data_IF_332264619459
#
_entry.id   IF_332264619459
#
_cell.length_a   1.000
_cell.length_b   1.000
_cell.length_c   1.000
_cell.angle_alpha   90.00
_cell.angle_beta   90.00
_cell.angle_gamma   90.00
#
_symmetry.space_group_name_H-M   'P 1'
#
loop_
_entity.id
_entity.type
_entity.pdbx_description
1 polymer ?
#
# COMPACT_ATOMS: atom_id res chain seq x y z
N UNK A 1 31.52 1.70 -34.72
CA UNK A 1 32.21 1.51 -33.96
C UNK A 1 31.50 2.30 -32.50
N UNK A 2 30.51 3.40 -32.93
CA UNK A 2 29.99 3.93 -31.77
C UNK A 2 29.53 3.73 -30.63
N UNK A 3 28.28 2.15 -31.51
CA UNK A 3 27.43 1.71 -30.75
C UNK A 3 28.00 1.05 -28.93
N UNK A 4 28.46 0.22 -29.14
CA UNK A 4 29.11 -0.51 -28.05
C UNK A 4 30.20 0.35 -27.03
N UNK A 5 30.82 1.61 -27.38
CA UNK A 5 30.97 2.70 -26.14
C UNK A 5 30.12 3.44 -25.63
N UNK A 6 28.98 4.02 -26.00
CA UNK A 6 27.91 4.29 -25.25
C UNK A 6 27.31 3.20 -24.39
N UNK A 7 26.64 1.99 -24.60
CA UNK A 7 26.51 1.05 -24.06
C UNK A 7 26.85 0.36 -22.70
N UNK A 8 28.31 0.79 -22.77
CA UNK A 8 29.00 0.37 -21.69
C UNK A 8 29.37 1.03 -20.63
N UNK A 9 29.14 2.56 -21.01
CA UNK A 9 29.52 3.43 -20.35
C UNK A 9 27.54 4.04 -19.65
N UNK A 10 26.89 3.97 -20.24
CA UNK A 10 25.39 3.95 -19.62
C UNK A 10 25.31 3.19 -18.60
N UNK A 11 25.68 1.32 -18.66
CA UNK A 11 25.75 0.41 -17.75
C UNK A 11 26.56 0.68 -16.58
N UNK A 12 27.76 1.32 -16.48
CA UNK A 12 28.19 1.51 -15.44
C UNK A 12 27.92 2.92 -14.87
N UNK A 13 27.28 3.64 -15.02
CA UNK A 13 26.13 4.71 -14.62
C UNK A 13 25.16 4.40 -14.22
N UNK A 14 24.55 3.34 -14.72
CA UNK A 14 22.93 2.79 -14.18
C UNK A 14 23.66 1.40 -12.86
N UNK A 15 24.67 1.06 -13.14
CA UNK A 15 25.65 0.39 -11.66
C UNK A 15 25.98 0.97 -10.43
N UNK A 16 26.20 2.54 -10.54
CA UNK A 16 26.91 2.81 -9.88
C UNK A 16 25.77 3.50 -9.04
N UNK A 17 24.37 4.00 -9.49
CA UNK A 17 23.20 4.44 -9.09
C UNK A 17 22.81 3.25 -8.29
N UNK A 18 22.33 2.05 -8.75
CA UNK A 18 21.80 0.74 -8.27
C UNK A 18 22.31 0.16 -7.01
N UNK A 19 23.70 0.77 -7.21
CA UNK A 19 24.36 0.39 -5.99
C UNK A 19 24.32 1.46 -4.91
N UNK A 20 23.96 2.95 -5.11
CA UNK A 20 23.45 3.90 -4.51
C UNK A 20 22.01 2.91 -3.59
N UNK A 21 21.29 3.03 -4.52
CA UNK A 21 20.09 2.76 -3.78
C UNK A 21 20.17 1.17 -3.32
N UNK A 22 21.26 0.20 -3.52
CA UNK A 22 20.97 -0.71 -2.41
C UNK A 22 21.78 -0.12 -1.19
N UNK A 23 22.55 0.68 -1.13
CA UNK A 23 23.12 1.22 0.46
C UNK A 23 22.35 1.90 0.93
N UNK A 24 21.55 2.43 0.79
CA UNK A 24 20.49 3.53 1.11
C UNK A 24 19.28 2.22 1.61
N UNK A 25 18.66 1.44 0.47
CA UNK A 25 18.00 0.36 0.84
C UNK A 25 18.83 -0.57 2.25
N UNK A 26 19.54 -0.68 2.48
CA UNK A 26 20.12 -1.66 2.98
C UNK A 26 20.15 -0.72 4.75
N UNK A 27 20.25 0.66 4.71
CA UNK A 27 20.59 1.68 5.86
C UNK A 27 19.69 1.80 6.06
N UNK A 28 18.27 2.01 5.58
CA UNK A 28 17.23 2.33 6.10
C UNK A 28 16.06 1.88 6.13
N UNK A 29 16.16 0.33 5.00
CA UNK A 29 14.94 -0.15 5.09
C UNK A 29 15.00 -1.90 5.79
N UNK A 30 16.26 -2.22 4.93
CA UNK A 30 16.28 -3.44 5.19
C UNK A 30 17.45 -4.09 7.03
N UNK A 31 17.89 -2.96 7.37
CA UNK A 31 18.33 -3.15 8.95
C UNK A 31 17.17 -3.15 9.65
N UNK A 32 16.04 -2.77 9.30
CA UNK A 32 14.76 -3.08 10.43
C UNK A 32 13.79 -4.26 10.30
N UNK A 33 14.20 -5.33 9.00
CA UNK A 33 13.34 -6.31 8.90
C UNK A 33 13.85 -6.96 9.85
N UNK A 34 12.43 -7.85 11.17
CA UNK A 34 12.59 -8.61 11.62
C UNK A 34 13.33 -10.00 11.37
N UNK A 35 14.09 -10.49 11.91
CA UNK A 35 14.68 -12.23 11.33
C UNK A 35 13.83 -13.42 11.56
N UNK A 36 13.12 -13.51 12.23
CA UNK A 36 11.88 -14.68 12.30
C UNK A 36 11.14 -13.88 11.39
N UNK A 37 10.14 -13.12 11.89
CA UNK A 37 8.52 -12.61 11.14
C UNK A 37 9.17 -12.20 9.91
N UNK A 38 10.12 -11.28 9.51
CA UNK A 38 10.37 -10.62 8.33
C UNK A 38 9.30 -9.37 8.10
N UNK A 39 8.35 -9.58 9.16
CA UNK A 39 7.91 -7.85 8.83
C UNK A 39 8.93 -6.62 9.54
N UNK A 40 8.22 -5.34 8.75
CA UNK A 40 9.07 -3.95 9.17
C UNK A 40 8.02 -3.24 10.71
N UNK A 41 9.09 -2.83 11.57
CA UNK A 41 8.43 -1.83 13.19
C UNK A 41 7.51 -0.84 12.28
N UNK A 42 6.62 -0.61 12.75
CA UNK A 42 5.63 0.91 12.90
C UNK A 42 6.76 1.90 12.71
N UNK A 43 7.62 2.03 14.03
CA UNK A 43 7.95 2.87 14.48
C UNK A 43 9.85 2.73 14.50
N UNK A 44 10.57 2.37 13.27
CA UNK A 44 11.86 2.07 14.06
C UNK A 44 13.06 3.04 14.60
N UNK A 45 12.71 4.08 15.20
CA UNK A 45 13.49 4.91 15.70
C UNK A 45 12.91 4.26 17.27
N UNK A 46 12.04 3.76 17.23
CA UNK A 46 11.84 3.48 18.70
C UNK A 46 12.23 1.89 19.10
N UNK A 47 12.78 1.83 20.08
CA UNK A 47 13.58 0.18 20.33
C UNK A 47 12.71 -0.23 20.63
N UNK A 48 11.49 -0.26 21.33
CA UNK A 48 10.21 -0.85 22.27
C UNK A 48 8.96 -0.85 21.23
N UNK A 49 9.36 -0.52 20.04
CA UNK A 49 8.29 -0.91 18.80
C UNK A 49 7.39 -2.46 18.65
N UNK A 50 6.70 -2.67 19.09
CA UNK A 50 6.13 -4.55 19.40
C UNK A 50 5.17 -4.19 17.89
N UNK A 51 4.94 -3.50 17.29
CA UNK A 51 3.55 -3.35 15.95
C UNK A 51 4.60 -3.31 15.06
N UNK A 52 3.80 -4.17 13.78
CA UNK A 52 4.23 -3.99 12.51
C UNK A 52 2.22 -3.86 11.87
N UNK A 53 2.37 -2.55 10.52
CA UNK A 53 1.37 -2.01 9.88
C UNK A 53 1.43 -2.46 8.67
N UNK A 54 0.79 -3.45 8.33
CA UNK A 54 0.44 -4.30 7.13
C UNK A 54 0.91 -2.93 5.61
N UNK A 55 0.19 -2.23 5.95
CA UNK A 55 0.34 -1.65 4.54
C UNK A 55 1.37 -0.91 4.67
N UNK A 56 2.58 -0.30 5.62
CA UNK A 56 4.36 -0.16 5.77
C UNK A 56 5.05 -1.23 5.49
N UNK A 57 4.95 -2.53 5.62
CA UNK A 57 5.35 -3.57 5.31
C UNK A 57 5.33 -4.05 3.63
N UNK A 58 4.15 -3.92 3.40
CA UNK A 58 3.43 -3.90 1.87
C UNK A 58 4.43 -3.16 1.24
N UNK A 59 4.60 -1.31 1.26
CA UNK A 59 5.48 -0.75 0.71
C UNK A 59 7.01 -0.84 1.04
N UNK A 60 7.33 -1.65 2.66
CA UNK A 60 8.95 -2.05 3.00
C UNK A 60 9.15 -3.03 1.42
N UNK A 61 8.28 -4.05 1.36
CA UNK A 61 8.55 -5.42 0.73
C UNK A 61 8.74 -4.60 -1.31
N UNK A 62 7.46 -3.82 -1.45
CA UNK A 62 7.22 -3.23 -2.45
C UNK A 62 9.03 -2.56 -3.32
N UNK A 63 10.03 -1.93 -2.25
CA UNK A 63 11.14 -1.42 -2.66
C UNK A 63 11.91 -2.21 -2.54
N UNK A 64 12.19 -3.32 -1.71
CA UNK A 64 13.29 -4.32 -1.77
C UNK A 64 12.61 -5.23 -3.27
N UNK A 65 11.77 -5.93 -3.81
CA UNK A 65 10.86 -6.21 -4.73
C UNK A 65 11.36 -5.11 -6.14
N UNK A 66 11.07 -4.33 -6.04
CA UNK A 66 11.46 -2.94 -6.97
C UNK A 66 13.17 -3.30 -7.13
N UNK A 67 14.09 -3.35 -6.11
CA UNK A 67 15.45 -3.12 -6.13
C UNK A 67 16.15 -4.49 -7.12
N UNK A 68 15.60 -5.69 -6.04
CA UNK A 68 15.05 -6.70 -6.82
C UNK A 68 15.24 -7.07 -8.39
N UNK A 69 14.09 -6.68 -9.05
CA UNK A 69 13.99 -6.27 -10.05
C UNK A 69 14.69 -5.48 -11.11
N UNK A 70 15.51 -5.00 -10.70
CA UNK A 70 16.49 -3.54 -11.04
C UNK A 70 17.73 -4.30 -11.18
N UNK A 71 18.13 -4.85 -10.41
CA UNK A 71 18.85 -5.48 -9.82
C UNK A 71 19.06 -7.06 -10.77
N UNK A 72 18.23 -7.50 -10.95
CA UNK A 72 18.52 -8.92 -11.99
C UNK A 72 18.48 -8.51 -13.69
N UNK A 73 18.26 -7.13 -13.80
CA UNK A 73 18.52 -6.76 -14.78
C UNK A 73 20.32 -7.01 -15.50
N UNK A 74 20.79 -6.27 -14.78
CA UNK A 74 22.16 -6.02 -14.52
C UNK A 74 23.34 -6.49 -13.70
N UNK A 75 22.95 -7.46 -12.75
CA UNK A 75 24.00 -7.98 -11.85
C UNK A 75 23.66 -9.40 -11.60
N UNK A 76 24.23 -10.03 -12.35
CA UNK A 76 24.23 -11.34 -12.31
C UNK A 76 24.93 -12.64 -11.66
N UNK A 77 26.33 -11.37 -10.94
CA UNK A 77 27.20 -12.64 -10.11
C UNK A 77 27.69 -12.42 -8.54
N UNK A 78 26.52 -11.49 -8.02
CA UNK A 78 26.91 -10.87 -6.62
C UNK A 78 25.61 -11.30 -5.66
N UNK A 79 24.40 -12.03 -6.31
CA UNK A 79 23.36 -12.75 -5.11
C UNK A 79 22.89 -11.85 -4.55
N UNK A 80 23.06 -10.14 -5.20
CA UNK A 80 22.10 -9.22 -3.93
C UNK A 80 20.88 -9.12 -4.18
N UNK A 81 20.60 -9.35 -5.66
CA UNK A 81 18.84 -9.21 -6.10
C UNK A 81 18.91 -9.93 -5.18
N UNK A 82 19.09 -11.85 -5.30
CA UNK A 82 18.31 -12.89 -4.79
C UNK A 82 17.49 -12.55 -3.30
N UNK A 83 19.00 -11.75 -2.98
CA UNK A 83 18.62 -12.12 -1.14
C UNK A 83 17.10 -10.80 -0.85
N UNK A 84 17.72 -9.71 -1.60
CA UNK A 84 16.22 -8.48 -1.45
C UNK A 84 14.78 -9.42 -2.03
N UNK A 85 15.18 -10.31 -3.09
CA UNK A 85 13.83 -10.89 -3.24
C UNK A 85 13.29 -11.81 -2.41
N UNK A 86 14.08 -12.81 -1.59
CA UNK A 86 14.12 -13.43 -0.32
C UNK A 86 13.09 -12.55 0.83
N UNK A 87 14.02 -11.20 0.74
CA UNK A 87 13.49 -10.45 1.78
C UNK A 87 11.88 -9.85 1.97
N UNK A 88 11.53 -10.13 0.32
CA UNK A 88 10.69 -8.98 0.28
C UNK A 88 9.47 -10.37 0.05
N UNK A 89 9.71 -11.42 -0.11
CA UNK A 89 9.04 -12.46 0.08
C UNK A 89 8.48 -12.97 1.46
N UNK A 90 9.32 -12.98 2.08
CA UNK A 90 9.48 -13.51 3.72
C UNK A 90 8.51 -12.14 4.17
N UNK A 91 8.81 -10.99 3.99
CA UNK A 91 7.78 -9.66 4.49
C UNK A 91 6.17 -10.41 4.25
N UNK A 92 5.84 -10.24 3.13
CA UNK A 92 4.76 -10.66 2.32
C UNK A 92 4.33 -11.98 2.85
N UNK A 93 4.84 -13.41 2.74
CA UNK A 93 4.32 -14.53 3.76
C UNK A 93 4.27 -14.49 5.14
N UNK A 94 4.42 -13.52 5.61
CA UNK A 94 4.41 -13.20 6.86
C UNK A 94 3.47 -12.13 7.13
N UNK A 95 2.85 -11.81 6.36
CA UNK A 95 1.54 -10.70 6.61
C UNK A 95 0.05 -11.83 6.18
N UNK A 96 0.56 -12.82 5.08
CA UNK A 96 -0.64 -13.80 4.92
C UNK A 96 -0.79 -15.01 5.78
N UNK A 97 0.53 -15.31 6.29
CA UNK A 97 0.16 -15.99 7.09
C UNK A 97 -0.33 -15.51 8.87
N UNK A 98 0.03 -14.02 9.13
CA UNK A 98 -0.85 -13.50 10.03
C UNK A 98 -2.24 -13.19 9.44
N UNK A 99 -2.54 -13.33 8.67
CA UNK A 99 -4.16 -13.14 8.32
C UNK A 99 -5.01 -14.56 8.17
N UNK A 100 -3.87 -15.12 7.64
CA UNK A 100 -4.45 -16.66 7.73
C UNK A 100 -4.95 -17.45 8.87
N UNK A 101 -4.27 -17.08 10.23
CA UNK A 101 -4.77 -17.22 11.65
C UNK A 101 -6.18 -16.16 11.77
N UNK A 102 -6.46 -15.40 10.97
CA UNK A 102 -7.83 -14.53 11.34
C UNK A 102 -8.89 -15.36 10.04
N UNK A 103 -8.94 -16.28 9.39
CA UNK A 103 -9.52 -17.04 8.24
C UNK A 103 -11.07 -17.31 8.83
N UNK A 104 -11.40 -16.91 10.05
CA UNK A 104 -12.61 -17.35 11.38
C UNK A 104 -13.45 -16.10 10.48
N UNK A 105 -12.84 -14.69 10.96
CA UNK A 105 -12.93 -13.37 11.11
C UNK A 105 -13.49 -13.02 9.62
N UNK A 106 -12.53 -13.38 8.75
CA UNK A 106 -12.40 -13.09 7.23
C UNK A 106 -13.59 -13.91 6.54
N UNK A 107 -14.27 -15.17 7.09
CA UNK A 107 -15.31 -15.61 6.57
C UNK A 107 -16.53 -15.12 7.42
N UNK A 108 -16.79 -14.34 8.38
CA UNK A 108 -17.53 -13.86 9.32
C UNK A 108 -17.54 -12.17 8.59
N UNK A 109 -17.40 -11.63 7.92
CA UNK A 109 -16.96 -10.76 7.39
C UNK A 109 -18.24 -10.18 6.11
N UNK A 110 -17.34 -11.84 5.59
CA UNK A 110 -18.39 -11.79 4.28
C UNK A 110 -19.86 -12.00 4.44
N UNK A 111 -20.14 -12.22 5.67
CA UNK A 111 -21.67 -11.47 5.97
C UNK A 111 -22.17 -10.54 6.56
N UNK A 112 -20.68 -9.95 7.81
CA UNK A 112 -21.60 -8.97 8.41
C UNK A 112 -21.07 -7.41 7.80
N UNK A 113 -20.03 -7.28 7.36
CA UNK A 113 -19.17 -6.50 6.74
C UNK A 113 -18.87 -5.03 7.93
N UNK A 114 -18.43 -5.30 8.87
CA UNK A 114 -18.44 -4.85 10.02
C UNK A 114 -16.93 -4.49 10.59
N UNK A 115 -16.87 -3.68 11.69
CA UNK A 115 -15.62 -3.79 12.52
C UNK A 115 -15.01 -4.87 12.92
N UNK A 116 -15.33 -5.83 13.83
CA UNK A 116 -15.68 -6.53 14.88
C UNK A 116 -15.35 -7.96 14.03
N UNK A 117 -15.56 -7.78 12.63
CA UNK A 117 -14.75 -9.05 12.08
C UNK A 117 -14.05 -9.11 10.68
N UNK A 118 -13.79 -7.50 10.84
CA UNK A 118 -12.71 -6.93 9.82
C UNK A 118 -11.45 -7.51 9.68
N UNK A 119 -9.99 -7.63 9.07
CA UNK A 119 -9.10 -7.91 9.04
C UNK A 119 -8.00 -6.77 10.32
N UNK A 120 -7.10 -7.25 10.69
CA UNK A 120 -6.55 -6.50 11.63
C UNK A 120 -5.02 -6.23 10.88
N UNK A 121 -4.80 -5.07 10.86
CA UNK A 121 -4.08 -4.07 9.78
C UNK A 121 -2.78 -3.96 10.87
N UNK A 122 -2.68 -4.01 11.91
CA UNK A 122 -1.09 -4.35 12.42
C UNK A 122 -1.13 -5.82 13.25
N UNK A 123 0.36 -6.02 12.81
CA UNK A 123 0.78 -7.65 13.47
C UNK A 123 1.66 -7.26 14.48
N UNK A 124 2.10 -7.89 15.60
CA UNK A 124 3.16 -8.34 16.23
C UNK A 124 4.44 -8.27 15.08
N UNK A 125 5.50 -7.57 15.89
CA UNK A 125 6.46 -7.21 15.12
C UNK A 125 7.44 -8.17 14.98
N UNK A 126 7.62 -9.17 16.10
CA UNK A 126 8.56 -10.27 16.42
C UNK A 126 7.79 -11.50 16.05
N UNK A 127 6.25 -11.88 16.35
CA UNK A 127 5.73 -12.92 16.21
C UNK A 127 5.14 -12.79 14.86
N UNK A 128 4.61 -12.07 14.15
CA UNK A 128 3.38 -11.51 13.38
C UNK A 128 2.18 -12.39 13.43
N UNK A 129 2.05 -12.88 14.53
CA UNK A 129 0.21 -12.56 14.78
C UNK A 129 -0.22 -11.47 14.77
N UNK A 130 -1.29 -11.47 14.81
CA UNK A 130 -2.44 -10.18 14.05
C UNK A 130 -2.98 -10.20 15.77
N UNK A 131 -2.66 -8.68 15.79
CA UNK A 131 -2.93 -7.56 17.34
C UNK A 131 -4.18 -7.45 17.60
N UNK A 132 -4.56 -8.01 18.48
CA UNK A 132 -6.70 -7.98 18.81
C UNK A 132 -6.14 -6.50 19.84
N UNK A 133 -6.82 -5.27 19.22
CA UNK A 133 -6.94 -4.27 20.08
C UNK A 133 -8.41 -3.89 19.53
N UNK A 134 -9.30 -3.67 20.16
CA UNK A 134 -10.66 -3.48 20.19
C UNK A 134 -11.01 -1.76 20.13
N UNK A 135 -9.62 -1.04 20.29
CA UNK A 135 -10.20 0.15 20.13
C UNK A 135 -9.06 0.89 18.84
N UNK A 136 -8.88 -0.21 18.27
CA UNK A 136 -7.76 0.31 16.89
C UNK A 136 -8.92 0.11 16.17
N UNK A 137 -8.26 0.92 14.81
CA UNK A 137 -9.33 1.09 13.60
C UNK A 137 -8.62 0.56 12.68
N UNK A 138 -9.33 -0.90 12.65
CA UNK A 138 -8.54 -2.29 11.67
C UNK A 138 -9.42 -1.94 10.34
N UNK A 139 -10.52 -1.55 10.04
CA UNK A 139 -11.42 -1.51 8.88
C UNK A 139 -10.80 -0.61 7.72
N UNK A 140 -9.44 -0.92 6.89
CA UNK A 140 -9.21 -0.64 6.04
C UNK A 140 -8.42 -1.29 5.01
N UNK A 141 -9.56 -0.65 3.86
CA UNK A 141 -10.15 -1.69 2.43
C UNK A 141 -8.43 -1.45 1.71
N UNK A 142 -8.31 -0.04 1.72
CA UNK A 142 -7.24 0.09 1.07
C UNK A 142 -5.64 -0.64 1.44
N UNK A 143 -5.58 -1.13 2.51
CA UNK A 143 -4.51 -1.84 2.84
C UNK A 143 -4.83 -3.23 2.49
N UNK A 144 -5.68 -3.36 2.60
CA UNK A 144 -5.91 -5.26 1.82
C UNK A 144 -5.41 -5.16 0.39
N UNK A 145 -5.99 -4.11 -0.14
CA UNK A 145 -5.97 -3.89 -1.74
C UNK A 145 -4.50 -3.86 -2.00
N UNK A 146 -4.25 -2.85 -1.13
CA UNK A 146 -2.59 -2.97 -2.12
C UNK A 146 -1.85 -4.11 -1.66
N UNK A 147 -1.94 -5.13 -0.47
CA UNK A 147 -1.21 -5.92 -0.62
C UNK A 147 -1.74 -7.12 -1.36
N UNK A 148 -2.68 -6.70 -2.05
CA UNK A 148 -3.01 -8.12 -2.92
C UNK A 148 -2.52 -7.59 -4.76
N UNK A 149 -2.72 -6.42 -4.87
CA UNK A 149 -1.87 -5.41 -6.13
C UNK A 149 -0.22 -6.32 -5.81
N UNK A 150 0.47 -5.86 -4.25
CA UNK A 150 1.96 -6.10 -4.59
C UNK A 150 2.41 -7.44 -4.87
N UNK A 151 0.93 -8.23 -4.30
CA UNK A 151 1.44 -10.00 -4.45
C UNK A 151 1.50 -10.12 -5.85
N UNK A 152 0.24 -9.65 -6.46
CA UNK A 152 0.04 -10.11 -7.83
C UNK A 152 1.26 -9.81 -8.49
N UNK A 153 1.78 -8.33 -8.43
CA UNK A 153 3.14 -8.01 -9.18
C UNK A 153 4.42 -8.79 -8.83
N UNK A 154 4.28 -9.28 -7.79
CA UNK A 154 5.79 -9.99 -7.30
C UNK A 154 5.59 -11.39 -7.91
N UNK A 155 4.48 -12.35 -7.60
CA UNK A 155 3.89 -13.14 -9.13
C UNK A 155 4.23 -13.25 -10.31
N UNK A 156 3.23 -12.07 -10.84
CA UNK A 156 3.87 -12.24 -12.14
C UNK A 156 5.54 -11.64 -12.26
N UNK A 157 6.57 -11.20 -11.40
CA UNK A 157 7.91 -11.20 -11.52
C UNK A 157 8.82 -12.37 -11.41
N UNK A 158 7.64 -13.71 -10.83
CA UNK A 158 8.33 -14.78 -10.95
C UNK A 158 9.05 -15.35 -9.58
N UNK A 159 8.59 -14.32 -8.26
CA UNK A 159 8.71 -14.98 -6.96
C UNK A 159 7.50 -15.78 -6.44
N UNK A 160 8.02 -16.35 -6.05
CA UNK A 160 7.14 -17.26 -5.09
C UNK A 160 6.23 -17.13 -4.24
N UNK A 161 5.28 -16.36 -3.37
CA UNK A 161 4.91 -15.91 -2.33
C UNK A 161 3.73 -17.04 -1.36
N UNK A 162 2.78 -17.67 -2.48
CA UNK A 162 1.79 -18.04 -2.51
C UNK A 162 2.61 -19.97 -2.57
N UNK A 163 2.55 -20.95 -1.29
CA UNK A 163 2.89 -21.95 -1.43
C UNK A 163 1.94 -23.73 -1.69
N UNK A 164 0.76 -23.05 -0.47
CA UNK A 164 -0.05 -24.50 -0.34
C UNK A 164 -1.49 -24.09 -1.04
N UNK A 165 -2.32 -25.66 -1.30
CA UNK A 165 -3.80 -24.57 -1.57
C UNK A 165 -4.95 -23.83 -0.55
N UNK A 166 -4.43 -24.39 0.83
CA UNK A 166 -4.84 -23.82 1.82
C UNK A 166 -4.91 -22.13 1.55
N UNK A 167 -3.50 -21.30 1.50
CA UNK A 167 -3.40 -20.04 1.26
C UNK A 167 -3.76 -19.81 -0.09
N UNK A 168 -4.22 -20.37 -1.23
CA UNK A 168 -4.77 -19.93 -2.26
C UNK A 168 -6.70 -20.01 -2.01
N UNK A 169 -6.80 -20.46 -1.52
CA UNK A 169 -8.15 -20.37 -0.52
C UNK A 169 -8.40 -19.41 -0.03
N UNK A 170 -7.52 -18.84 0.45
CA UNK A 170 -7.14 -18.01 1.52
C UNK A 170 -7.41 -16.99 0.80
N UNK A 171 -6.12 -16.60 -0.20
CA UNK A 171 -6.70 -15.40 -1.17
C UNK A 171 -7.87 -15.06 -1.85
N UNK A 172 -8.40 -16.19 -2.16
CA UNK A 172 -9.36 -16.34 -3.04
C UNK A 172 -10.81 -15.26 -1.71
N UNK A 173 -10.25 -15.47 -0.38
CA UNK A 173 -11.55 -15.00 0.54
C UNK A 173 -11.01 -13.63 0.83
N UNK A 174 -9.86 -13.13 0.56
CA UNK A 174 -9.63 -11.82 0.09
C UNK A 174 -10.20 -10.90 -0.92
N UNK A 175 -10.26 -11.77 -2.29
CA UNK A 175 -11.20 -11.27 -3.41
C UNK A 175 -12.20 -10.72 -2.97
N UNK A 176 -13.16 -11.86 -2.26
CA UNK A 176 -14.75 -11.20 -1.46
C UNK A 176 -14.90 -10.58 -0.60
N UNK A 177 -13.52 -10.42 -0.26
CA UNK A 177 -13.60 -9.31 0.77
C UNK A 177 -13.94 -7.95 0.16
N UNK A 178 -12.51 -7.49 -1.31
CA UNK A 178 -12.67 -6.41 -1.63
C UNK A 178 -13.89 -6.26 -2.80
N UNK A 179 -14.31 -7.34 -3.50
CA UNK A 179 -15.52 -6.79 -4.15
C UNK A 179 -16.74 -6.31 -3.40
N UNK A 180 -16.89 -6.20 -2.25
CA UNK A 180 -18.02 -5.14 -2.02
C UNK A 180 -17.21 -4.17 -1.38
N UNK A 181 -16.01 -3.74 -1.70
CA UNK A 181 -15.12 -2.42 -0.56
C UNK A 181 -16.39 -0.96 -1.57
N UNK A 182 -17.02 -0.80 -2.28
CA UNK A 182 -17.81 0.23 -2.86
C UNK A 182 -19.03 0.34 -2.25
N UNK A 183 -19.76 -0.43 -1.50
CA UNK A 183 -20.43 -0.34 -0.45
C UNK A 183 -19.96 -0.24 1.42
N UNK A 184 -18.83 -0.60 1.68
CA UNK A 184 -18.42 -0.85 3.16
C UNK A 184 -17.22 0.73 3.51
N UNK A 185 -18.02 1.54 4.46
CA UNK A 185 -17.34 2.70 4.97
C UNK A 185 -15.92 2.37 5.59
N UNK A 186 -15.15 2.31 5.62
CA UNK A 186 -13.56 2.84 6.42
C UNK A 186 -13.32 3.35 6.92
N UNK A 187 -12.09 3.18 7.32
CA UNK A 187 -10.99 4.39 8.39
C UNK A 187 -10.36 5.23 6.99
N UNK A 188 -10.39 4.89 6.09
CA UNK A 188 -8.85 5.31 4.94
C UNK A 188 -7.76 5.06 5.30
N UNK A 189 -6.97 5.35 4.61
CA UNK A 189 -5.65 5.10 4.52
C UNK A 189 -4.82 5.60 6.09
N UNK A 190 -5.53 6.81 6.35
CA UNK A 190 -5.26 8.06 7.50
C UNK A 190 -5.40 7.15 9.07
N UNK A 191 -6.53 6.21 9.01
CA UNK A 191 -6.87 5.55 10.19
C UNK A 191 -8.22 6.76 10.80
N UNK A 192 -8.78 7.14 10.59
CA UNK A 192 -9.48 8.87 10.55
C UNK A 192 -10.65 8.75 10.23
N UNK A 193 -11.22 8.04 9.41
CA UNK A 193 -12.78 7.46 8.26
C UNK A 193 -13.02 9.34 8.29
N UNK A 194 -13.83 9.39 9.23
CA UNK A 194 -13.65 11.45 8.89
C UNK A 194 -13.19 12.35 9.19
N UNK A 195 -12.66 13.39 8.17
CA UNK A 195 -11.89 14.29 8.50
C UNK A 195 -11.69 15.37 9.74
N UNK A 196 -12.92 14.99 10.97
CA UNK A 196 -13.07 15.51 12.24
C UNK A 196 -12.29 14.40 13.35
N UNK A 197 -11.64 13.18 12.68
CA UNK A 197 -11.78 12.08 13.39
C UNK A 197 -12.63 11.42 14.60
N UNK A 198 -13.91 11.42 14.19
CA UNK A 198 -15.43 11.80 15.02
C UNK A 198 -15.46 10.06 15.82
N UNK A 199 -14.37 8.41 15.05
CA UNK A 199 -14.43 7.52 14.89
C UNK A 199 -15.34 7.05 14.16
N UNK A 200 -15.87 7.39 13.26
CA UNK A 200 -16.86 7.26 12.11
C UNK A 200 -16.40 7.06 11.15
N UNK A 201 -16.83 5.95 10.13
CA UNK A 201 -16.14 5.60 8.83
C UNK A 201 -16.75 6.16 7.88
N UNK A 202 -16.16 6.21 6.96
CA UNK A 202 -16.95 6.68 5.63
C UNK A 202 -16.48 6.10 4.24
N UNK A 203 -17.21 6.48 3.11
CA UNK A 203 -16.74 6.21 2.07
C UNK A 203 -15.48 6.22 1.70
N UNK A 204 -14.54 5.80 1.40
CA UNK A 204 -12.87 6.59 0.95
C UNK A 204 -12.84 6.19 -0.51
N UNK A 205 -12.55 6.89 -1.67
CA UNK A 205 -12.30 6.98 -3.00
C UNK A 205 -11.17 6.10 -2.95
N UNK A 206 -10.30 6.53 -1.93
CA UNK A 206 -8.75 6.07 -2.35
C UNK A 206 -8.65 4.34 -1.74
N UNK A 207 -9.79 4.02 -1.14
CA UNK A 207 -10.16 2.42 -0.70
C UNK A 207 -10.61 1.60 -1.44
N UNK A 208 -12.11 2.36 -2.26
CA UNK A 208 -12.21 2.19 -3.14
C UNK A 208 -11.38 1.26 -4.01
N UNK A 209 -10.79 2.73 -4.57
CA UNK A 209 -10.11 2.68 -5.83
C UNK A 209 -8.81 1.30 -5.71
N UNK A 210 -8.15 1.34 -4.51
CA UNK A 210 -7.20 -0.06 -4.80
C UNK A 210 -7.85 -1.08 -4.44
N UNK A 211 -9.07 -1.28 -3.50
CA UNK A 211 -9.80 -2.78 -3.79
C UNK A 211 -10.56 -2.79 -5.69
N UNK A 212 -10.58 -1.80 -6.16
CA UNK A 212 -11.23 -1.88 -7.92
C UNK A 212 -9.32 -2.36 -8.67
N UNK A 213 -8.70 -1.84 -8.68
CA UNK A 213 -7.24 -1.87 -9.24
C UNK A 213 -6.69 -3.83 -8.27
N UNK A 214 -6.79 -3.89 -7.14
CA UNK A 214 -6.83 -5.24 -6.76
C UNK A 214 -7.76 -6.03 -7.70
N UNK A 215 -8.84 -6.30 -7.87
CA UNK A 215 -9.48 -7.10 -8.69
C UNK A 215 -9.26 -7.15 -10.06
N UNK A 216 -8.70 -6.01 -10.75
CA UNK A 216 -8.30 -5.61 -11.68
C UNK A 216 -6.78 -6.58 -12.07
N UNK A 217 -6.10 -6.62 -11.23
CA UNK A 217 -4.74 -7.10 -11.08
C UNK A 217 -4.84 -9.05 -10.86
N UNK A 218 -5.98 -9.26 -10.50
CA UNK A 218 -5.78 -10.72 -9.98
C UNK A 218 -6.72 -11.29 -10.73
N UNK A 219 -7.47 -10.52 -11.56
CA UNK A 219 -8.39 -11.02 -12.50
C UNK A 219 -7.56 -12.27 -13.76
N UNK A 220 -7.81 -13.49 -13.69
CA UNK A 220 -6.82 -14.71 -14.44
C UNK A 220 -5.66 -14.98 -13.85
N UNK A 221 -4.98 -14.08 -12.64
CA UNK A 221 -4.01 -14.54 -12.32
C UNK A 221 -3.56 -16.20 -11.46
N UNK A 222 -2.60 -16.54 -11.47
CA UNK A 222 -2.14 -18.03 -11.25
C UNK A 222 -1.35 -17.47 -9.98
N UNK A 223 -1.86 -18.28 -8.75
CA UNK A 223 -0.81 -17.16 -7.80
C UNK A 223 0.38 -18.62 -7.12
N UNK A 224 0.42 -19.81 -8.01
CA UNK A 224 1.53 -20.14 -8.42
C UNK A 224 2.53 -19.96 -9.45
N UNK A 225 1.86 -18.75 -10.08
CA UNK A 225 2.95 -18.14 -11.41
C UNK A 225 2.84 -19.31 -12.29
N UNK A 226 4.05 -19.31 -13.15
CA UNK A 226 4.03 -20.07 -14.23
C UNK A 226 3.61 -21.81 -14.02
N UNK A 227 4.03 -22.06 -12.74
CA UNK A 227 4.08 -23.93 -12.81
C UNK A 227 2.52 -23.56 -11.86
N UNK A 228 1.65 -22.68 -12.05
CA UNK A 228 -0.06 -23.11 -11.77
C UNK A 228 -0.57 -23.69 -12.56
N UNK A 229 -1.56 -24.27 -11.85
CA UNK A 229 -2.72 -25.25 -12.12
C UNK A 229 -4.05 -24.67 -12.56
N UNK A 230 -5.33 -24.52 -13.71
CA UNK A 230 -6.00 -23.87 -13.34
C UNK A 230 -6.54 -23.88 -12.09
N UNK A 231 -6.72 -24.89 -11.00
CA UNK A 231 -7.12 -25.00 -9.46
C UNK A 231 -6.23 -23.69 -9.04
N UNK A 232 -5.58 -22.63 -9.29
CA UNK A 232 -4.84 -22.11 -8.31
C UNK A 232 -5.26 -20.35 -9.04
N UNK A 233 -5.91 -20.80 -10.46
CA UNK A 233 -6.41 -19.05 -10.40
C UNK A 233 -7.20 -18.75 -10.02
N UNK A 234 -6.97 -16.93 -9.10
CA UNK A 234 -7.94 -16.65 -8.58
C UNK A 234 -9.48 -16.13 -9.51
N UNK A 235 -10.32 -16.02 -9.04
CA UNK A 235 -11.64 -15.35 -10.25
C UNK A 235 -12.64 -14.05 -9.23
N UNK A 236 -13.08 -13.24 -9.89
CA UNK A 236 -13.50 -11.72 -9.39
C UNK A 236 -14.34 -11.96 -9.95
N UNK A 237 -15.65 -11.52 -9.08
CA UNK A 237 -16.99 -11.45 -9.66
C UNK A 237 -16.82 -9.57 -10.65
N UNK A 238 -17.25 -9.72 -12.26
CA UNK A 238 -17.57 -8.77 -12.89
C UNK A 238 -18.29 -7.73 -12.58
N UNK A 239 -19.68 -7.88 -12.28
CA UNK A 239 -20.26 -7.30 -11.53
C UNK A 239 -19.57 -6.38 -9.96
N UNK A 240 -19.17 -7.04 -9.23
CA UNK A 240 -18.65 -6.34 -8.51
C UNK A 240 -17.66 -5.37 -8.81
N UNK A 241 -16.53 -5.77 -9.78
CA UNK A 241 -15.54 -4.73 -10.17
C UNK A 241 -16.19 -3.56 -10.67
N UNK A 242 -17.62 -3.84 -12.11
CA UNK A 242 -18.25 -2.70 -12.47
C UNK A 242 -19.34 -2.14 -11.58
N UNK A 243 -19.94 -2.48 -10.33
CA UNK A 243 -20.04 -1.80 -8.96
C UNK A 243 -18.84 -0.73 -8.25
N UNK A 244 -17.61 -0.85 -8.06
CA UNK A 244 -16.72 -0.89 -7.69
C UNK A 244 -16.55 0.52 -8.41
N UNK A 245 -15.87 0.42 -9.80
CA UNK A 245 -15.51 1.76 -10.77
C UNK A 245 -16.58 2.63 -10.84
N UNK A 246 -18.07 2.32 -11.20
CA UNK A 246 -19.21 3.11 -11.00
C UNK A 246 -18.98 4.70 -9.28
N UNK A 247 -19.12 3.87 -8.61
CA UNK A 247 -18.98 4.33 -7.64
C UNK A 247 -17.74 5.32 -7.06
N UNK A 248 -16.42 5.03 -7.66
CA UNK A 248 -14.88 5.48 -7.49
C UNK A 248 -15.63 6.83 -8.33
N UNK A 249 -15.93 6.40 -9.73
CA UNK A 249 -15.94 7.67 -10.79
C UNK A 249 -17.35 9.00 -10.01
N UNK A 250 -18.08 8.15 -9.18
CA UNK A 250 -19.12 8.84 -9.11
C UNK A 250 -18.54 9.95 -7.30
N UNK A 251 -17.16 9.52 -6.69
CA UNK A 251 -16.57 9.68 -5.82
C UNK A 251 -15.27 10.91 -5.58
N UNK A 252 -14.64 10.56 -7.19
CA UNK A 252 -13.97 11.69 -7.93
C UNK A 252 -14.51 13.06 -8.05
N UNK A 253 -13.86 14.31 -7.83
CA UNK A 253 -12.73 14.21 -7.21
C UNK A 253 -12.72 14.29 -5.93
N UNK A 254 -13.41 13.90 -5.09
CA UNK A 254 -13.65 14.01 -3.39
C UNK A 254 -13.11 12.92 -3.12
N UNK A 255 -12.34 13.18 -2.08
CA UNK A 255 -11.69 11.26 -1.35
C UNK A 255 -12.74 11.07 -0.43
N UNK A 256 -13.73 11.49 0.15
CA UNK A 256 -15.12 11.46 0.84
C UNK A 256 -16.11 12.38 0.95
N UNK A 257 -17.08 11.53 1.90
CA UNK A 257 -18.23 13.00 2.06
C UNK A 257 -17.55 14.47 3.01
N UNK A 258 -16.55 13.68 4.41
CA UNK A 258 -15.55 14.99 4.74
C UNK A 258 -14.62 16.00 4.16
N UNK A 259 -13.89 15.23 3.22
CA UNK A 259 -12.37 15.01 3.02
C UNK A 259 -12.47 15.19 1.49
N UNK A 260 -12.41 16.49 0.67
CA UNK A 260 -12.33 17.15 -0.54
C UNK A 260 -11.40 16.82 -1.24
N UNK A 261 -10.12 16.46 -0.82
CA UNK A 261 -8.74 15.99 -1.42
C UNK A 261 -7.74 15.41 -0.43
N UNK A 262 -7.20 14.45 -0.67
CA UNK A 262 -6.41 13.68 0.36
C UNK A 262 -5.36 13.42 -0.82
N UNK A 263 -3.98 12.76 -0.31
CA UNK A 263 -2.47 12.47 -0.71
C UNK A 263 -2.94 11.05 -0.96
N UNK A 264 -3.86 10.36 0.08
CA UNK A 264 -4.20 8.94 -0.71
C UNK A 264 -4.62 8.85 -2.23
N UNK A 265 -5.06 9.80 -2.67
CA UNK A 265 -5.93 9.54 -4.44
C UNK A 265 -4.76 9.67 -5.12
N UNK A 266 -3.16 10.17 -4.51
CA UNK A 266 -2.30 9.83 -5.66
C UNK A 266 -1.76 8.07 -5.75
N UNK A 267 -1.32 7.08 -4.63
CA UNK A 267 -1.09 5.86 -4.97
C UNK A 267 -2.31 5.24 -5.67
N UNK A 268 -3.31 5.93 -5.74
CA UNK A 268 -5.10 4.91 -6.26
C UNK A 268 -4.93 5.45 -7.73
N UNK A 269 -4.57 6.66 -7.78
CA UNK A 269 -4.65 7.18 -9.67
C UNK A 269 -3.32 6.97 -10.15
N UNK A 270 -2.20 6.92 -9.72
CA UNK A 270 -1.42 6.62 -10.28
C UNK A 270 -0.10 5.34 -9.80
N UNK A 271 0.46 4.88 -9.82
CA UNK A 271 1.92 3.89 -9.33
C UNK A 271 1.53 4.02 -7.79
N UNK A 272 0.97 2.83 -7.10
CA UNK A 272 0.90 1.38 -7.58
C UNK A 272 -0.29 1.03 -8.05
N UNK A 273 -1.58 1.39 -8.11
CA UNK A 273 -3.02 1.13 -8.32
C UNK A 273 -3.00 1.69 -9.71
N UNK A 274 -3.18 2.40 -10.34
CA UNK A 274 -3.74 2.70 -11.59
C UNK A 274 -5.49 3.00 -11.79
N UNK A 275 -5.92 3.14 -10.65
CA UNK A 275 -7.61 2.34 -10.62
C UNK A 275 -8.26 2.89 -11.45
N UNK A 276 -7.83 3.83 -12.34
CA UNK A 276 -8.96 4.99 -13.01
C UNK A 276 -8.40 4.62 -14.30
N UNK A 277 -9.34 4.21 -15.33
CA UNK A 277 -9.49 4.61 -16.65
C UNK A 277 -9.37 5.68 -17.40
N UNK A 278 -8.83 5.69 -18.69
CA UNK A 278 -8.86 6.93 -19.22
C UNK A 278 -9.96 7.31 -19.86
N UNK A 279 -11.20 6.93 -19.59
CA UNK A 279 -12.26 7.89 -19.57
C UNK A 279 -12.74 8.47 -18.12
N UNK A 280 -12.28 8.26 -17.13
CA UNK A 280 -12.77 8.64 -15.88
C UNK A 280 -11.41 9.93 -15.85
N UNK A 281 -11.69 10.90 -14.74
CA UNK A 281 -11.11 12.37 -14.80
C UNK A 281 -9.86 11.91 -13.52
N UNK A 282 -8.40 11.23 -14.07
CA UNK A 282 -7.58 10.85 -12.79
C UNK A 282 -6.58 12.26 -13.12
N UNK A 283 -6.27 13.11 -14.44
CA UNK A 283 -5.21 13.99 -14.37
C UNK A 283 -5.56 15.42 -13.78
N UNK A 284 -7.21 15.95 -13.69
CA UNK A 284 -7.79 17.03 -12.85
C UNK A 284 -7.61 16.70 -11.71
N UNK A 285 -7.84 15.66 -11.16
CA UNK A 285 -7.52 14.84 -9.60
C UNK A 285 -6.12 15.08 -9.03
N UNK A 286 -5.50 14.38 -10.12
CA UNK A 286 -4.08 14.48 -9.42
C UNK A 286 -3.27 15.99 -9.39
N UNK A 287 -3.85 17.01 -10.50
CA UNK A 287 -3.51 18.50 -10.22
C UNK A 287 -4.42 18.86 -9.39
N UNK A 288 -5.37 18.74 -8.96
CA UNK A 288 -6.03 19.22 -7.28
C UNK A 288 -5.25 18.74 -6.50
N UNK A 289 -4.78 17.75 -6.47
CA UNK A 289 -3.93 17.06 -4.94
C UNK A 289 -2.50 17.97 -5.38
N UNK A 290 -2.24 17.97 -6.49
CA UNK A 290 -0.67 18.98 -6.27
C UNK A 290 -0.49 20.15 -5.90
N UNK A 291 -1.76 20.97 -6.94
CA UNK A 291 -1.73 22.12 -6.32
C UNK A 291 -2.27 22.55 -4.49
N UNK A 292 -3.30 21.48 -4.38
CA UNK A 292 -3.66 22.11 -3.02
C UNK A 292 -2.76 21.52 -1.31
N UNK A 293 -2.10 20.59 -2.30
CA UNK A 293 -1.34 19.07 -1.07
C UNK A 293 -0.29 19.76 -0.84
N UNK A 294 0.53 19.64 -1.74
CA UNK A 294 1.94 20.21 -2.64
C UNK A 294 2.29 21.26 -1.36
N UNK A 295 3.42 21.02 -0.60
CA UNK A 295 3.95 22.10 0.20
C UNK A 295 5.95 22.21 -0.51
N UNK A 296 6.47 23.49 0.46
CA UNK A 296 8.15 23.20 0.35
C UNK A 296 9.18 22.14 0.42
N UNK A 297 8.08 20.89 0.87
CA UNK A 297 9.36 19.83 2.03
C UNK A 297 8.08 18.98 1.44
N UNK A 298 7.39 18.40 0.84
CA UNK A 298 6.54 17.53 0.42
C UNK A 298 5.59 17.72 0.72
N UNK A 299 4.17 16.44 0.75
CA UNK A 299 2.53 16.74 0.33
C UNK A 299 2.05 16.65 2.09
N UNK A 300 0.91 17.51 2.13
CA UNK A 300 0.20 17.56 3.15
C UNK A 300 -0.98 16.03 2.99
N UNK A 301 -1.02 15.39 4.35
CA UNK A 301 -2.41 14.50 3.65
C UNK A 301 -3.44 14.73 3.20
N UNK A 302 -4.55 15.94 4.57
CA UNK A 302 -5.35 16.44 3.80
C UNK A 302 -5.59 18.19 3.92
N UNK A 303 -6.30 18.66 3.62
CA UNK A 303 -6.57 20.12 4.13
C UNK A 303 -7.47 19.75 5.83
N UNK A 304 -7.05 21.04 6.25
CA UNK A 304 -7.25 20.83 7.68
C UNK A 304 -6.82 20.00 8.83
N UNK A 305 -5.66 19.07 8.63
CA UNK A 305 -5.20 17.86 9.10
C UNK A 305 -4.61 18.33 10.66
N UNK A 306 -4.97 17.68 11.72
CA UNK A 306 -5.03 17.76 12.89
C UNK A 306 -3.63 16.98 13.60
N UNK A 307 -3.51 16.43 12.85
CA UNK A 307 -2.15 15.10 13.96
C UNK A 307 -0.49 15.69 13.51
N UNK A 308 0.07 15.42 14.62
CA UNK A 308 1.32 15.74 14.69
C UNK A 308 1.03 17.61 14.60
N UNK A 309 0.28 18.02 14.71
CA UNK A 309 0.18 19.30 15.67
C UNK A 309 -0.35 20.12 17.14
N UNK A 310 -0.46 20.98 17.85
CA UNK A 310 -0.83 21.21 19.28
C UNK A 310 -2.14 20.66 19.26
N UNK A 311 -2.91 20.50 18.53
CA UNK A 311 -4.47 19.70 18.37
C UNK A 311 -4.18 18.37 18.43
N UNK A 312 -3.15 17.93 18.24
CA UNK A 312 -3.13 16.32 18.54
C UNK A 312 -2.76 15.98 19.70
N UNK A 313 -4.04 15.52 20.45
CA UNK A 313 -4.20 15.00 21.71
C UNK A 313 -3.80 13.41 21.90
N UNK A 314 -4.13 12.94 20.56
CA UNK A 314 -4.66 11.56 20.50
C UNK A 314 -6.23 11.41 20.87
N UNK A 315 -6.72 12.58 20.89
CA UNK A 315 -8.26 12.62 21.13
C UNK A 315 -9.09 12.59 19.93
N UNK A 316 -10.41 12.53 19.73
CA UNK A 316 -11.31 12.94 18.73
C UNK A 316 -11.55 14.62 18.93
N UNK A 317 -11.92 14.70 17.39
CA UNK A 317 -11.85 16.45 17.45
C UNK A 317 -13.11 17.26 17.89
N UNK A 318 -13.28 18.14 18.58
CA UNK A 318 -14.61 18.49 18.98
C UNK A 318 -15.01 19.61 17.83
N UNK A 319 -16.57 19.41 17.28
CA UNK A 319 -17.14 20.40 16.44
C UNK A 319 -16.46 22.18 15.60
N UNK A 320 -15.70 22.30 14.90
CA UNK A 320 -14.96 23.18 15.01
C UNK A 320 -13.92 23.58 15.33
N UNK A 321 -13.19 22.51 15.89
CA UNK A 321 -11.86 22.89 16.69
C UNK A 321 -10.80 22.78 15.20
N UNK A 322 -10.70 22.29 14.08
CA UNK A 322 -9.90 22.03 13.11
C UNK A 322 -9.79 23.51 12.24
N UNK A 323 -11.32 24.39 12.34
CA UNK A 323 -11.42 25.48 11.38
C UNK A 323 -10.57 26.59 11.48
N UNK A 324 -10.13 26.61 13.35
CA UNK A 324 -9.11 27.97 13.69
C UNK A 324 -8.32 28.07 13.12
N UNK A 325 -7.61 27.27 12.13
CA UNK A 325 -6.39 26.99 11.36
C UNK A 325 -5.99 28.15 9.91
N UNK A 326 -7.33 28.88 9.75
CA UNK A 326 -8.08 29.45 8.56
C UNK A 326 -6.67 30.03 8.32
N UNK A 327 -6.17 30.97 9.16
CA UNK A 327 -5.00 32.45 9.15
C UNK A 327 -3.67 31.81 9.39
N UNK A 328 -3.20 31.17 9.84
CA UNK A 328 -1.73 30.25 9.98
C UNK A 328 -1.14 30.33 8.68
N UNK A 329 -0.42 31.29 8.03
CA UNK A 329 0.56 31.41 6.72
C UNK A 329 1.43 29.54 7.38
N UNK A 330 1.80 29.65 8.28
CA UNK A 330 2.69 28.96 9.39
C UNK A 330 2.48 27.29 9.54
N UNK A 331 1.59 26.52 8.60
CA UNK A 331 2.10 24.50 8.55
C UNK A 331 3.13 24.84 7.93
N UNK A 332 4.40 24.98 8.43
CA UNK A 332 5.75 24.25 7.58
C UNK A 332 5.07 22.32 6.99
N UNK A 333 4.87 21.73 6.06
CA UNK A 333 4.84 20.80 6.21
C UNK A 333 5.91 20.23 6.38
N UNK A 334 6.27 19.68 7.67
CA UNK A 334 7.44 18.90 8.61
C UNK A 334 7.16 17.11 8.59
N UNK A 335 5.78 16.72 7.56
CA UNK A 335 5.46 15.72 7.65
C UNK A 335 5.37 15.39 6.06
N UNK A 336 6.47 14.91 5.51
CA UNK A 336 6.39 14.12 4.24
C UNK A 336 5.45 12.79 4.43
N UNK A 337 4.16 13.30 3.62
CA UNK A 337 2.94 12.32 3.78
C UNK A 337 3.19 11.18 3.02
N UNK A 338 4.16 10.79 2.00
CA UNK A 338 4.47 9.63 1.59
C UNK A 338 6.02 9.54 2.23
N UNK A 339 5.71 7.78 2.91
CA UNK A 339 7.15 7.83 3.52
C UNK A 339 8.19 7.43 2.44
N UNK A 340 9.44 8.05 2.57
CA UNK A 340 10.68 7.14 1.85
C UNK A 340 10.71 6.01 1.19
N UNK A 341 9.63 4.91 1.56
CA UNK A 341 9.64 3.67 0.89
C UNK A 341 8.31 4.03 -0.08
N UNK A 342 7.33 4.62 -0.34
CA UNK A 342 6.48 5.16 -1.81
C UNK A 342 7.37 6.17 -2.91
N UNK A 343 7.78 7.25 -2.00
CA UNK A 343 8.71 7.40 -2.67
C UNK A 343 10.27 7.29 -3.93
N UNK A 344 10.79 6.08 -2.91
CA UNK A 344 11.91 5.11 -3.14
C UNK A 344 10.95 3.98 -4.18
N UNK A 345 10.19 3.40 -3.86
CA UNK A 345 9.76 2.62 -4.76
C UNK A 345 8.72 3.15 -6.14
N UNK A 346 8.26 4.60 -6.05
CA UNK A 346 7.96 5.12 -7.54
C UNK A 346 9.32 5.39 -8.23
N UNK A 347 10.09 5.91 -7.69
CA UNK A 347 11.98 5.83 -8.13
C UNK A 347 12.71 4.72 -8.67
N UNK A 348 12.14 3.46 -7.79
CA UNK A 348 12.98 2.42 -8.65
C UNK A 348 11.88 1.13 -9.79
N UNK A 349 10.24 2.28 -9.81
CA UNK A 349 9.40 1.63 -10.44
C UNK A 349 9.59 2.63 -11.83
N UNK A 350 9.77 3.66 -12.31
CA UNK A 350 9.80 4.35 -12.98
C UNK A 350 10.92 4.49 -13.55
N UNK A 351 12.00 4.35 -13.44
CA UNK A 351 13.30 3.62 -13.94
C UNK A 351 13.23 2.32 -14.73
N UNK A 352 12.02 1.86 -14.39
CA UNK A 352 12.03 0.65 -15.20
C UNK A 352 11.56 1.42 -16.70
N UNK A 353 10.75 2.00 -16.50
CA UNK A 353 10.35 2.56 -18.24
C UNK A 353 11.29 3.67 -18.85
N UNK A 354 12.61 4.10 -18.66
CA UNK A 354 13.19 4.91 -19.08
C UNK A 354 14.27 4.29 -19.64
N UNK A 355 14.85 3.35 -19.34
CA UNK A 355 15.39 1.85 -20.66
C UNK A 355 15.05 0.61 -20.77
#
# INVERSE_FOLDING_TARGET
MTAGYNDKSQNTGLRKNLNHFYLVVKDQILKYQHPISGLFPLNPKDPHCKFSHVRDSVYCATVLWALHRSLTRIDDDAGRHYELGQCAVKCMRAILIGWMQQSSRLEQFKKSQNLDTCLNSRLDYETGEPVDDPNYKNLQMDCVGLFVIQLAQMIASGLQVVYTRDEVAFMQNLVFYLERAYRIPDYGMWERGTKQNRNMVELNASSIGMAKAALECIAGLNVYGAEGSHSSILLMDIDAHSRNRIILSNLLPRESASKGCDASLMPTLCWPAYAVSKTEPSEPVLERCMSRLKGQYGFRRFTRDGYATVLDRNTLYQPGELMVRRNSKESKANGQCFSLTWQLSVSLYLSKDHT
#
